data_IF_199658914464
#
_entry.id   IF_199658914464
#
_cell.length_a   1.000
_cell.length_b   1.000
_cell.length_c   1.000
_cell.angle_alpha   90.00
_cell.angle_beta   90.00
_cell.angle_gamma   90.00
#
_symmetry.space_group_name_H-M   'P 1'
#
loop_
_entity.id
_entity.type
_entity.pdbx_description
1 polymer ?
#
# COMPACT_ATOMS: atom_id res chain seq x y z
N UNK A 1 -20.51 12.62 -2.83
CA UNK A 1 -19.19 13.34 -3.59
C UNK A 1 -18.35 12.43 -3.09
N UNK A 2 -17.82 10.79 -4.14
CA UNK A 2 -16.81 10.41 -3.84
C UNK A 2 -15.47 10.72 -4.00
N UNK A 3 -14.50 11.33 -2.98
CA UNK A 3 -13.76 11.59 -3.04
C UNK A 3 -12.65 11.22 -4.35
N UNK A 4 -12.17 12.29 -4.65
CA UNK A 4 -11.04 11.86 -6.21
C UNK A 4 -10.30 11.26 -5.58
N UNK A 5 -10.17 10.17 -6.29
CA UNK A 5 -9.21 9.10 -6.28
C UNK A 5 -8.00 9.88 -6.21
N UNK A 6 -7.19 10.28 -5.24
CA UNK A 6 -6.07 10.67 -5.48
C UNK A 6 -5.01 9.59 -6.21
N UNK A 7 -4.75 9.41 -7.42
CA UNK A 7 -3.80 8.40 -8.04
C UNK A 7 -2.08 8.31 -7.57
N UNK A 8 -2.01 7.71 -6.82
CA UNK A 8 -0.64 7.27 -6.19
C UNK A 8 0.24 7.22 -7.12
N UNK A 9 1.21 8.06 -7.03
CA UNK A 9 2.85 7.88 -7.43
C UNK A 9 3.62 9.30 -6.62
N UNK A 10 4.56 8.34 -6.29
CA UNK A 10 5.67 9.66 -5.80
C UNK A 10 6.81 10.08 -6.87
N UNK A 11 6.63 11.19 -6.60
CA UNK A 11 7.45 12.40 -7.37
C UNK A 11 9.05 13.07 -6.69
N UNK A 12 8.93 13.27 -5.27
CA UNK A 12 9.82 13.97 -4.76
C UNK A 12 10.86 12.69 -3.79
N UNK A 13 11.76 11.96 -4.66
CA UNK A 13 12.85 11.17 -3.93
C UNK A 13 13.40 12.05 -2.89
N UNK A 14 13.98 11.41 -1.56
CA UNK A 14 14.63 11.92 -0.64
C UNK A 14 15.99 12.43 -1.47
N UNK A 15 16.11 13.87 -1.39
CA UNK A 15 17.41 14.30 -1.93
C UNK A 15 18.92 14.57 -0.70
N UNK A 16 19.86 13.86 -0.81
CA UNK A 16 20.38 13.73 -0.03
C UNK A 16 21.50 15.06 -0.34
N UNK A 17 22.18 15.09 1.69
CA UNK A 17 22.82 16.75 1.32
C UNK A 17 23.80 16.36 1.08
N UNK A 18 25.34 17.54 0.80
CA UNK A 18 26.34 16.90 0.31
C UNK A 18 27.63 15.98 1.59
N UNK A 19 26.57 16.58 3.06
CA UNK A 19 27.76 15.95 4.17
C UNK A 19 26.87 14.42 3.84
N UNK A 20 25.52 14.17 3.72
CA UNK A 20 25.18 12.97 3.89
C UNK A 20 25.76 11.76 2.73
N UNK A 21 25.65 12.41 1.14
CA UNK A 21 26.59 11.97 -0.13
C UNK A 21 27.90 11.34 0.91
N UNK A 22 28.62 12.31 1.02
CA UNK A 22 30.10 11.87 1.79
C UNK A 22 29.57 10.94 3.10
N UNK A 23 28.98 11.10 3.59
CA UNK A 23 28.92 10.18 4.66
C UNK A 23 28.31 8.38 3.94
N UNK A 24 27.80 8.56 3.35
CA UNK A 24 27.48 6.95 2.40
C UNK A 24 28.79 6.95 1.63
N UNK A 25 29.25 7.89 0.77
CA UNK A 25 30.33 7.59 -0.28
C UNK A 25 31.88 6.64 0.80
N UNK A 26 32.06 7.21 1.75
CA UNK A 26 32.83 7.05 3.06
C UNK A 26 33.05 5.42 3.72
N UNK A 27 30.94 5.35 4.42
CA UNK A 27 31.05 4.43 5.43
C UNK A 27 30.23 3.53 4.03
N UNK A 28 29.87 3.21 3.59
CA UNK A 28 29.10 2.39 2.72
C UNK A 28 29.34 1.88 1.21
N UNK A 29 30.30 2.57 0.51
CA UNK A 29 29.70 2.61 -0.85
C UNK A 29 31.61 1.65 -1.44
N UNK A 30 32.15 1.44 -0.36
CA UNK A 30 33.38 0.39 -0.66
C UNK A 30 33.13 -0.83 0.33
N UNK A 31 31.77 -1.28 1.27
CA UNK A 31 31.57 -2.37 1.51
C UNK A 31 31.72 -3.47 0.53
N UNK A 32 31.84 -4.62 1.13
CA UNK A 32 31.60 -6.08 0.31
C UNK A 32 29.97 -6.00 0.32
N UNK A 33 29.46 -6.85 -0.47
CA UNK A 33 28.00 -6.97 -1.17
C UNK A 33 27.92 -7.10 0.46
N UNK A 34 28.13 -8.30 1.00
CA UNK A 34 27.58 -9.02 2.31
C UNK A 34 27.43 -7.83 3.35
N UNK A 35 28.66 -7.12 3.54
CA UNK A 35 28.17 -6.12 4.53
C UNK A 35 27.20 -5.14 3.84
N UNK A 36 27.16 -4.92 2.87
CA UNK A 36 26.15 -3.75 2.49
C UNK A 36 24.76 -3.98 2.90
N UNK A 37 24.56 -5.72 2.78
CA UNK A 37 23.32 -5.87 3.07
C UNK A 37 22.78 -5.72 4.50
N UNK A 38 24.17 -6.13 5.09
CA UNK A 38 24.09 -5.87 7.10
C UNK A 38 23.75 -4.41 7.27
N UNK A 39 24.44 -3.87 6.65
CA UNK A 39 24.98 -2.32 7.45
C UNK A 39 23.49 -1.74 7.78
N UNK A 40 22.65 -1.82 6.69
CA UNK A 40 20.98 -1.16 7.18
C UNK A 40 20.50 -1.68 8.45
N UNK A 41 20.40 -3.12 8.76
CA UNK A 41 19.89 -3.52 10.22
C UNK A 41 20.62 -3.20 10.69
N UNK A 42 22.55 -3.06 10.96
CA UNK A 42 23.10 -3.07 12.18
C UNK A 42 23.57 -1.36 12.70
N UNK A 43 22.39 -0.99 11.90
CA UNK A 43 22.66 0.92 12.39
C UNK A 43 21.41 1.13 13.35
N UNK A 44 22.16 0.84 14.06
CA UNK A 44 20.92 1.34 16.15
C UNK A 44 21.30 3.18 16.83
N UNK A 45 21.87 3.56 16.35
CA UNK A 45 22.59 5.18 16.96
C UNK A 45 23.49 5.54 16.17
N UNK A 46 23.34 6.94 16.02
CA UNK A 46 24.74 8.23 15.57
C UNK A 46 24.22 8.55 14.23
N UNK A 47 24.67 9.16 13.33
CA UNK A 47 24.48 9.95 12.33
C UNK A 47 24.13 8.70 11.23
N UNK A 48 24.10 7.67 11.18
CA UNK A 48 23.67 6.56 9.94
C UNK A 48 22.06 6.20 10.51
N UNK A 49 21.76 6.70 12.23
CA UNK A 49 20.28 6.66 12.90
C UNK A 49 19.39 7.55 12.16
N UNK A 50 20.05 8.66 12.62
CA UNK A 50 19.53 9.95 12.16
C UNK A 50 18.98 10.10 10.32
N UNK A 51 20.16 10.05 10.26
CA UNK A 51 20.30 9.77 7.92
C UNK A 51 18.41 8.70 8.21
N UNK A 52 18.66 7.15 8.46
CA UNK A 52 17.34 6.39 8.45
C UNK A 52 16.28 7.07 8.67
N UNK A 53 16.36 7.98 10.05
CA UNK A 53 15.32 8.75 10.48
C UNK A 53 14.56 9.67 9.57
N UNK A 54 15.46 10.67 9.19
CA UNK A 54 15.19 11.89 8.09
C UNK A 54 14.27 11.11 6.97
N UNK A 55 15.10 9.62 5.90
CA UNK A 55 14.96 9.51 5.27
C UNK A 55 13.20 8.95 5.36
N UNK A 56 13.18 8.36 6.26
CA UNK A 56 11.84 7.53 6.82
C UNK A 56 10.53 8.56 6.72
N UNK A 57 11.12 9.50 7.77
CA UNK A 57 9.88 11.13 7.73
C UNK A 57 9.51 11.92 6.28
N UNK A 58 10.87 11.85 5.60
CA UNK A 58 10.16 12.33 4.11
C UNK A 58 9.48 11.48 3.63
N UNK A 59 9.56 10.09 3.51
CA UNK A 59 8.95 9.32 2.77
C UNK A 59 7.66 9.09 3.53
N UNK A 60 7.17 9.33 4.79
CA UNK A 60 5.64 9.03 5.33
C UNK A 60 5.23 10.44 4.97
N UNK A 61 5.77 11.82 5.07
CA UNK A 61 5.26 13.09 4.50
C UNK A 61 4.56 13.27 3.11
N UNK A 62 5.87 12.72 2.16
CA UNK A 62 5.23 12.57 0.77
C UNK A 62 4.21 11.66 0.62
N UNK A 63 4.70 10.68 1.25
CA UNK A 63 3.24 9.38 1.06
C UNK A 63 1.50 9.95 1.33
N UNK A 64 1.49 11.28 2.65
CA UNK A 64 0.59 11.49 2.73
C UNK A 64 -0.04 10.44 3.73
N UNK A 65 1.52 9.27 4.28
CA UNK A 65 0.42 8.80 5.30
C UNK A 65 0.43 7.28 5.31
N UNK A 66 0.01 7.12 3.41
CA UNK A 66 -0.34 6.11 2.47
C UNK A 66 0.55 5.00 2.02
N UNK A 67 0.66 4.16 2.59
CA UNK A 67 1.37 2.37 1.86
C UNK A 67 1.22 2.56 0.35
N UNK A 68 2.31 2.34 -0.32
CA UNK A 68 2.50 2.44 -1.89
C UNK A 68 1.64 1.12 -2.59
N UNK A 69 1.95 0.37 -1.74
CA UNK A 69 1.30 -0.92 -2.23
C UNK A 69 -0.46 -1.38 -1.67
N UNK A 70 -0.61 -0.89 -0.69
CA UNK A 70 -2.04 -1.26 -0.31
C UNK A 70 -2.82 -0.02 -0.52
N UNK A 71 -2.18 1.43 -0.87
CA UNK A 71 -3.10 2.35 -0.39
C UNK A 71 -3.78 2.83 0.36
N UNK A 72 -3.74 1.87 1.92
CA UNK A 72 -3.77 2.23 3.12
C UNK A 72 -3.56 3.57 3.52
N UNK A 73 -4.00 4.58 4.14
CA UNK A 73 -3.98 5.50 4.77
C UNK A 73 -3.87 5.33 6.45
N UNK A 74 -2.52 5.69 6.57
CA UNK A 74 -2.37 5.11 8.69
C UNK A 74 -1.81 6.63 9.02
N UNK A 75 -2.76 7.49 9.51
CA UNK A 75 -2.03 8.83 10.32
C UNK A 75 -1.98 8.56 11.58
N UNK A 76 -0.57 7.83 11.84
CA UNK A 76 -0.22 8.07 13.51
C UNK A 76 1.18 8.59 13.53
N UNK A 77 1.31 9.04 14.39
CA UNK A 77 2.99 9.66 14.58
C UNK A 77 3.61 8.92 15.08
N UNK A 78 3.07 8.09 15.94
CA UNK A 78 4.34 6.64 16.08
C UNK A 78 5.11 6.15 15.19
N UNK A 79 6.33 6.34 14.14
CA UNK A 79 6.66 6.27 13.50
C UNK A 79 7.04 4.56 13.08
N UNK A 80 7.23 3.83 14.67
CA UNK A 80 7.06 2.10 14.48
C UNK A 80 6.30 1.95 13.32
N UNK A 81 5.10 2.30 13.14
CA UNK A 81 3.78 1.64 12.57
C UNK A 81 4.35 1.39 10.83
N UNK A 82 5.03 2.08 9.96
CA UNK A 82 5.94 2.35 8.69
C UNK A 82 7.70 1.57 9.12
N UNK A 83 7.45 0.93 7.84
CA UNK A 83 8.71 0.11 7.74
C UNK A 83 9.37 1.50 6.68
N UNK A 84 11.03 1.73 6.81
CA UNK A 84 11.42 1.91 5.47
C UNK A 84 11.80 1.00 4.25
N UNK A 85 11.65 1.12 3.52
CA UNK A 85 11.10 -0.04 2.17
C UNK A 85 11.92 -0.15 1.19
N UNK A 86 12.61 -0.90 0.71
CA UNK A 86 13.25 -1.10 -0.42
C UNK A 86 12.78 -1.83 -1.67
N UNK A 87 12.28 -1.10 -2.59
CA UNK A 87 11.55 -1.00 -3.47
C UNK A 87 11.73 -2.67 -4.41
N UNK A 88 13.77 -2.37 -4.95
CA UNK A 88 14.18 -3.73 -4.81
C UNK A 88 14.78 -3.92 -3.50
N UNK A 89 14.75 -5.10 -3.33
CA UNK A 89 15.79 -5.86 -2.00
C UNK A 89 16.55 -5.85 -2.20
N UNK A 90 17.51 -5.43 -1.09
CA UNK A 90 19.09 -5.24 -0.28
C UNK A 90 19.64 -6.59 -0.32
N UNK A 91 18.95 -7.66 -0.38
CA UNK A 91 19.24 -8.96 -0.30
C UNK A 91 19.97 -9.29 -1.99
N UNK A 92 19.08 -8.77 -2.83
CA UNK A 92 19.35 -9.10 -4.00
C UNK A 92 20.67 -7.93 -4.97
N UNK A 93 20.16 -6.76 -4.42
CA UNK A 93 20.68 -5.60 -4.66
C UNK A 93 21.12 -4.52 -3.50
N UNK A 94 22.25 -4.83 -2.56
CA UNK A 94 22.61 -4.17 -2.04
C UNK A 94 23.12 -2.77 -2.03
N UNK A 95 23.83 -3.18 -3.09
CA UNK A 95 23.80 -1.30 -3.57
C UNK A 95 23.21 -0.70 -3.97
N UNK A 96 21.59 -0.78 -3.93
CA UNK A 96 20.38 0.42 -4.15
C UNK A 96 20.46 0.60 -2.70
N UNK A 97 20.88 0.57 -1.51
CA UNK A 97 20.30 0.95 -0.05
C UNK A 97 19.99 2.09 0.15
N UNK A 98 20.92 3.25 -0.35
CA UNK A 98 20.80 4.41 -0.25
C UNK A 98 20.34 4.88 -2.05
N UNK A 99 19.80 4.48 -2.66
CA UNK A 99 19.00 5.35 -4.00
C UNK A 99 17.81 5.74 -3.79
N UNK A 100 18.20 7.04 -3.67
CA UNK A 100 16.58 7.92 -3.37
C UNK A 100 15.43 7.19 -3.80
N UNK A 101 15.29 7.19 -5.54
CA UNK A 101 14.47 6.21 -6.06
C UNK A 101 14.21 4.73 -5.93
N UNK A 102 15.06 3.85 -5.08
CA UNK A 102 14.47 2.76 -4.54
C UNK A 102 13.92 2.60 -2.94
N UNK A 103 13.90 4.07 -2.78
CA UNK A 103 13.37 4.09 -1.28
C UNK A 103 11.88 4.30 -1.00
N UNK A 104 11.10 3.88 -0.04
CA UNK A 104 10.07 4.55 0.32
C UNK A 104 9.53 4.10 1.64
N UNK A 105 8.55 4.12 1.68
CA UNK A 105 7.79 3.93 3.22
C UNK A 105 6.73 3.22 3.19
N UNK A 106 6.59 1.98 3.85
CA UNK A 106 5.27 0.60 3.69
C UNK A 106 4.73 0.59 5.13
N UNK A 107 3.34 -0.15 4.80
CA UNK A 107 2.62 -0.93 6.22
C UNK A 107 3.75 -2.61 6.40
N UNK A 108 3.52 -2.45 7.72
CA UNK A 108 4.79 -3.96 7.90
C UNK A 108 4.47 -5.26 6.92
N UNK A 109 2.90 -5.14 6.72
CA UNK A 109 2.29 -6.23 6.17
C UNK A 109 2.61 -6.52 4.40
N UNK A 110 2.67 -5.32 3.84
CA UNK A 110 2.98 -5.60 2.96
C UNK A 110 4.43 -5.88 2.61
N UNK A 111 5.18 -4.69 3.63
CA UNK A 111 6.80 -4.91 3.40
C UNK A 111 7.23 -6.62 3.97
N UNK A 112 6.65 -7.17 4.55
CA UNK A 112 6.72 -8.47 5.37
C UNK A 112 6.47 -9.72 3.78
N UNK A 113 5.42 -9.18 3.40
CA UNK A 113 4.83 -10.14 2.16
C UNK A 113 5.89 -9.83 0.88
N UNK A 114 5.89 -8.90 0.17
CA UNK A 114 6.95 -8.27 -0.85
C UNK A 114 8.56 -9.07 0.52
N UNK A 115 9.00 -9.26 1.29
CA UNK A 115 9.71 -9.47 1.66
C UNK A 115 11.45 -9.39 0.36
N UNK A 116 12.01 -10.11 0.35
CA UNK A 116 13.04 -10.47 -0.95
C UNK A 116 13.01 -10.48 -2.04
N UNK A 117 11.27 -10.87 -2.55
CA UNK A 117 10.90 -11.35 -3.79
C UNK A 117 11.40 -10.52 -4.75
N UNK A 118 11.42 -11.04 -5.47
CA UNK A 118 12.16 -10.13 -7.50
C UNK A 118 11.54 -9.28 -7.75
N UNK A 119 11.49 -8.28 -8.13
CA UNK A 119 10.84 -7.20 -8.71
C UNK A 119 11.12 -6.29 -9.94
N UNK A 120 12.16 -6.68 -10.35
CA UNK A 120 13.21 -6.25 -11.28
C UNK A 120 13.03 -7.61 -12.36
N UNK A 121 13.00 -6.91 -13.44
CA UNK A 121 13.19 -8.16 -14.69
C UNK A 121 14.95 -8.05 -14.82
N UNK A 122 15.71 -9.76 -15.40
CA UNK A 122 16.82 -9.87 -15.02
C UNK A 122 18.33 -8.48 -15.89
N UNK A 123 17.72 -8.00 -16.65
CA UNK A 123 18.28 -7.05 -17.13
C UNK A 123 19.14 -6.23 -16.20
N UNK A 124 18.10 -5.59 -15.11
CA UNK A 124 18.56 -5.09 -13.72
C UNK A 124 19.71 -6.16 -12.91
N UNK A 125 21.02 -5.39 -13.21
CA UNK A 125 22.08 -6.15 -12.40
C UNK A 125 22.92 -5.44 -11.35
N UNK A 126 23.51 -4.32 -12.00
CA UNK A 126 24.36 -3.30 -11.43
C UNK A 126 24.20 -1.91 -11.50
N UNK A 127 22.96 -1.82 -12.11
CA UNK A 127 22.66 -0.19 -12.53
C UNK A 127 21.34 0.22 -12.10
N UNK A 128 20.81 0.71 -11.59
CA UNK A 128 19.31 1.56 -10.61
C UNK A 128 18.62 1.80 -12.20
N UNK A 129 18.00 1.08 -12.94
CA UNK A 129 16.81 1.70 -13.99
C UNK A 129 15.84 2.46 -13.42
N UNK A 130 15.97 3.72 -13.97
CA UNK A 130 14.66 4.51 -14.10
C UNK A 130 13.57 4.13 -15.25
N UNK A 131 13.70 3.06 -16.08
CA UNK A 131 12.53 2.66 -17.03
C UNK A 131 11.75 2.04 -16.04
N UNK A 132 10.59 2.48 -16.38
CA UNK A 132 9.71 1.73 -15.46
C UNK A 132 9.12 0.20 -16.59
N UNK A 133 9.21 0.02 -17.75
CA UNK A 133 9.21 -1.07 -18.00
C UNK A 133 10.29 -2.37 -17.54
N UNK A 134 11.45 -1.92 -16.66
CA UNK A 134 12.60 -2.64 -16.06
C UNK A 134 11.77 -3.72 -15.07
N UNK A 135 10.56 -3.19 -14.48
CA UNK A 135 9.93 -3.59 -12.67
C UNK A 135 9.02 -4.46 -13.45
N UNK A 136 8.57 -5.30 -12.38
CA UNK A 136 7.52 -6.67 -12.84
C UNK A 136 6.65 -6.06 -12.08
N UNK A 137 6.68 -5.07 -11.04
CA UNK A 137 5.71 -4.59 -9.91
C UNK A 137 5.28 -3.18 -10.23
N UNK A 138 4.30 -2.31 -9.68
CA UNK A 138 3.48 -1.01 -9.92
C UNK A 138 4.96 -0.46 -9.02
N UNK A 139 5.92 0.16 -9.63
CA UNK A 139 7.03 0.82 -8.79
C UNK A 139 6.44 2.38 -8.49
N UNK A 140 6.60 2.32 -6.94
CA UNK A 140 6.03 3.72 -6.24
C UNK A 140 6.53 5.16 -7.15
N UNK A 141 7.81 5.34 -7.80
CA UNK A 141 7.82 6.24 -8.06
C UNK A 141 7.81 6.40 -9.74
N UNK A 142 7.68 5.45 -10.50
CA UNK A 142 8.04 5.45 -11.86
C UNK A 142 6.21 5.28 -12.50
N UNK A 143 5.54 4.50 -11.94
CA UNK A 143 4.14 4.03 -12.38
C UNK A 143 3.12 5.22 -11.47
N UNK A 144 2.17 5.16 -12.35
CA UNK A 144 1.08 5.71 -11.64
C UNK A 144 -0.01 4.29 -11.63
N UNK A 145 -0.21 4.41 -10.16
CA UNK A 145 -0.66 3.54 -9.34
C UNK A 145 -2.26 2.79 -10.04
N UNK A 146 -3.35 4.04 -10.55
CA UNK A 146 -4.43 3.95 -11.05
C UNK A 146 -4.24 3.23 -12.63
N UNK A 147 -3.73 3.34 -12.98
CA UNK A 147 -3.32 2.63 -14.75
C UNK A 147 -2.83 0.98 -14.36
N UNK A 148 -2.42 1.04 -13.39
CA UNK A 148 -2.21 -0.67 -13.19
C UNK A 148 -3.57 -1.41 -12.27
N UNK A 149 -4.02 -0.77 -11.66
CA UNK A 149 -4.64 -1.48 -10.53
C UNK A 149 -5.74 -0.44 -10.17
N UNK A 150 -7.45 -1.14 -10.67
CA UNK A 150 -8.22 -0.37 -9.58
C UNK A 150 -8.97 -1.08 -8.18
N UNK A 151 -8.70 -0.02 -7.33
CA UNK A 151 -9.08 -0.20 -6.06
C UNK A 151 -10.62 0.18 -6.15
N UNK A 152 -11.49 -0.97 -5.14
CA UNK A 152 -12.96 -0.62 -5.31
C UNK A 152 -12.70 0.07 -3.46
N UNK A 153 -12.54 -0.62 -2.63
CA UNK A 153 -12.46 0.13 -1.19
C UNK A 153 -10.99 0.06 -0.78
N UNK A 154 -10.34 0.97 -0.17
CA UNK A 154 -9.00 1.18 0.46
C UNK A 154 -8.96 -0.05 1.12
N UNK A 155 -7.48 -1.57 1.28
CA UNK A 155 -7.60 -2.55 1.90
C UNK A 155 -9.22 -3.80 1.48
N UNK A 156 -9.43 -3.47 -0.01
CA UNK A 156 -10.93 -4.45 0.23
C UNK A 156 -10.09 -5.04 -1.30
N UNK A 157 -10.28 -4.82 -2.12
CA UNK A 157 -10.79 -5.56 -3.72
C UNK A 157 -9.97 -4.71 -4.66
N UNK A 158 -8.57 -5.40 -4.82
CA UNK A 158 -7.28 -4.83 -5.92
C UNK A 158 -7.96 -5.27 -7.04
N UNK A 159 -8.67 -4.27 -8.04
CA UNK A 159 -8.69 -5.12 -9.70
C UNK A 159 -7.15 -4.89 -10.24
N UNK A 160 -6.33 -5.81 -10.31
CA UNK A 160 -5.61 -5.09 -11.76
C UNK A 160 -5.72 -4.92 -12.73
N UNK A 161 -5.05 -4.25 -13.62
CA UNK A 161 -5.75 -3.74 -14.96
C UNK A 161 -4.46 -4.30 -16.15
N UNK A 162 -3.58 -4.58 -15.35
CA UNK A 162 -1.94 -4.86 -16.26
C UNK A 162 -1.12 -5.94 -15.46
N UNK A 163 -0.61 -6.73 -16.02
CA UNK A 163 0.29 -7.32 -15.42
C UNK A 163 1.04 -7.21 -14.44
N UNK A 164 1.54 -6.03 -14.51
CA UNK A 164 2.46 -5.03 -13.79
C UNK A 164 1.30 -4.95 -12.47
N UNK A 165 0.03 -4.99 -12.38
CA UNK A 165 -0.88 -4.68 -11.26
C UNK A 165 -0.82 -6.11 -10.94
N UNK A 166 -1.13 -6.91 -11.41
CA UNK A 166 -0.70 -8.86 -10.83
C UNK A 166 -0.12 -8.63 -10.22
N UNK A 167 1.19 -8.45 -10.92
CA UNK A 167 1.97 -8.85 -9.96
C UNK A 167 2.52 -8.46 -8.94
N UNK A 168 2.43 -6.82 -8.71
CA UNK A 168 1.80 -6.02 -7.40
C UNK A 168 0.92 -6.77 -6.39
N UNK A 169 -0.31 -6.83 -6.41
CA UNK A 169 -1.04 -7.59 -6.05
C UNK A 169 -0.64 -9.41 -5.27
N UNK A 170 0.28 -10.09 -6.21
CA UNK A 170 0.47 -11.31 -5.82
C UNK A 170 1.32 -11.09 -4.63
N UNK A 171 3.29 -10.13 -5.22
CA UNK A 171 4.35 -9.93 -4.52
C UNK A 171 3.68 -9.34 -3.36
N UNK A 172 3.34 -8.51 -3.02
CA UNK A 172 2.71 -7.54 -1.96
C UNK A 172 1.45 -8.20 -1.16
N UNK A 173 0.85 -9.68 -1.72
CA UNK A 173 0.00 -10.26 -0.93
C UNK A 173 -1.29 -9.98 -0.48
N UNK A 174 -2.19 -9.00 -1.57
CA UNK A 174 -2.87 -7.46 -1.24
C UNK A 174 -4.45 -8.50 -1.30
N UNK A 175 -4.31 -10.10 -2.15
CA UNK A 175 -5.67 -10.52 -1.81
C UNK A 175 -6.10 -10.86 -0.55
N UNK A 176 -5.06 -10.95 0.61
CA UNK A 176 -5.45 -10.82 1.89
C UNK A 176 -6.77 -10.24 2.51
N UNK A 177 -6.46 -9.35 1.88
CA UNK A 177 -7.51 -7.95 2.44
C UNK A 177 -8.60 -8.65 1.66
N UNK A 178 -8.76 -9.21 0.49
CA UNK A 178 -10.36 -10.06 0.09
C UNK A 178 -10.37 -10.88 1.05
N UNK A 179 -9.71 -11.87 1.11
CA UNK A 179 -10.01 -13.04 2.08
C UNK A 179 -11.09 -12.49 3.54
N UNK A 180 -10.23 -11.30 4.19
CA UNK A 180 -11.03 -11.18 5.15
C UNK A 180 -12.65 -10.70 4.98
N UNK A 181 -12.99 -10.41 3.63
CA UNK A 181 -14.16 -10.04 2.97
C UNK A 181 -15.10 -11.70 2.52
N UNK A 182 -14.07 -12.51 2.12
CA UNK A 182 -14.75 -13.61 0.90
C UNK A 182 -15.48 -14.09 2.23
N UNK A 183 -15.85 -14.49 3.51
CA UNK A 183 -16.61 -14.78 3.91
C UNK A 183 -18.00 -14.11 3.94
N UNK A 184 -18.27 -13.26 3.28
CA UNK A 184 -19.26 -12.81 3.32
C UNK A 184 -20.34 -13.03 1.93
N UNK A 185 -21.21 -13.85 1.89
CA UNK A 185 -21.99 -14.32 0.56
C UNK A 185 -22.19 -12.92 0.36
N UNK A 186 -23.06 -13.09 -0.73
CA UNK A 186 -24.03 -12.64 -1.66
C UNK A 186 -25.06 -11.78 -0.74
N UNK A 187 -25.34 -10.21 -0.46
CA UNK A 187 -27.09 -9.79 -0.58
C UNK A 187 -27.68 -10.72 -1.04
N UNK A 188 -29.07 -10.73 -0.71
CA UNK A 188 -30.32 -11.11 -0.94
C UNK A 188 -30.88 -10.05 -1.99
N UNK A 189 -31.33 -10.73 -3.42
CA UNK A 189 -32.38 -9.66 -3.85
C UNK A 189 -33.42 -9.14 -3.38
N UNK A 190 -33.85 -9.12 -1.92
CA UNK A 190 -34.71 -8.28 -1.07
C UNK A 190 -33.72 -7.38 -0.44
N UNK A 191 -32.69 -7.56 0.38
CA UNK A 191 -31.50 -6.84 1.05
C UNK A 191 -31.69 -5.69 -0.62
N UNK A 192 -31.40 -6.03 -1.47
CA UNK A 192 -30.91 -5.03 -2.93
C UNK A 192 -32.22 -3.89 -3.08
N UNK A 193 -33.58 -4.48 -3.01
CA UNK A 193 -34.31 -3.71 -3.37
C UNK A 193 -34.83 -2.93 -2.36
N UNK A 194 -35.12 -3.34 -0.55
CA UNK A 194 -34.80 -2.16 0.30
C UNK A 194 -34.05 -1.29 0.07
N UNK A 195 -32.40 -1.31 -0.02
CA UNK A 195 -31.27 -0.71 -0.14
C UNK A 195 -31.54 0.31 -1.26
N UNK A 196 -32.24 -0.03 -2.00
CA UNK A 196 -32.68 0.77 -3.75
C UNK A 196 -34.17 2.19 -2.95
N UNK A 197 -34.68 1.13 -2.29
CA UNK A 197 -35.98 2.03 -1.64
C UNK A 197 -35.80 3.28 -1.33
N UNK A 198 -34.44 2.78 0.13
CA UNK A 198 -34.04 4.05 0.82
C UNK A 198 -33.55 4.91 1.06
N UNK A 199 -32.30 4.48 -0.26
CA UNK A 199 -31.35 5.35 -1.10
C UNK A 199 -32.73 6.10 -1.98
N UNK A 200 -33.33 5.99 -2.13
CA UNK A 200 -34.30 6.68 -3.01
C UNK A 200 -35.13 7.66 -2.44
N UNK A 201 -35.56 7.33 -1.23
CA UNK A 201 -36.66 8.47 -0.17
C UNK A 201 -35.28 9.52 0.12
N UNK A 202 -33.97 9.02 0.28
CA UNK A 202 -32.94 9.40 0.86
C UNK A 202 -32.49 10.71 0.04
N UNK A 203 -32.85 10.15 -1.09
CA UNK A 203 -32.68 11.32 -2.22
C UNK A 203 -33.60 12.60 -2.29
N UNK A 204 -35.13 12.13 -2.25
CA UNK A 204 -36.08 12.86 -2.31
C UNK A 204 -36.29 13.90 -1.31
N UNK A 205 -35.86 13.52 0.23
CA UNK A 205 -36.16 14.21 1.33
C UNK A 205 -35.09 15.32 1.31
N UNK A 206 -36.33 16.45 1.59
CA UNK A 206 -35.56 17.42 1.46
C UNK A 206 -35.30 17.91 3.18
N UNK A 207 -35.98 17.46 4.06
CA UNK A 207 -35.90 17.49 5.62
C UNK A 207 -34.65 16.84 6.72
N UNK A 208 -34.28 17.66 7.24
CA UNK A 208 -32.70 17.30 7.77
C UNK A 208 -33.27 15.73 8.63
N UNK A 209 -34.51 15.94 9.50
CA UNK A 209 -34.84 14.70 10.40
C UNK A 209 -35.00 13.72 9.89
N UNK A 210 -35.92 13.88 8.76
CA UNK A 210 -35.41 12.47 7.66
C UNK A 210 -35.01 12.08 6.88
N UNK A 211 -33.71 12.67 6.92
CA UNK A 211 -32.75 12.10 5.78
C UNK A 211 -31.66 11.08 7.54
N UNK A 212 -31.88 12.12 8.60
CA UNK A 212 -30.99 11.48 9.64
C UNK A 212 -31.45 10.05 9.80
N UNK A 213 -32.88 9.76 9.57
CA UNK A 213 -33.46 8.59 10.14
C UNK A 213 -33.79 7.56 9.20
N UNK A 214 -33.57 8.14 7.96
CA UNK A 214 -33.61 7.16 6.45
C UNK A 214 -32.40 6.69 6.53
N UNK A 215 -30.69 7.17 7.20
CA UNK A 215 -29.64 7.01 6.90
C UNK A 215 -29.22 5.87 8.01
N UNK A 216 -30.12 6.41 9.50
CA UNK A 216 -29.99 5.20 10.37
C UNK A 216 -30.90 3.51 9.41
N UNK A 217 -31.92 4.07 8.96
CA UNK A 217 -32.16 2.91 8.38
C UNK A 217 -31.52 1.90 7.23
N UNK A 218 -30.54 2.63 6.65
CA UNK A 218 -29.74 2.28 5.66
C UNK A 218 -28.51 1.79 6.64
N UNK A 219 -27.99 2.11 7.51
CA UNK A 219 -27.13 1.45 8.06
C UNK A 219 -27.29 0.06 8.69
N UNK A 220 -28.69 0.42 9.57
CA UNK A 220 -29.51 -1.07 10.31
C UNK A 220 -29.68 -2.08 9.17
N UNK A 221 -30.15 -2.04 8.11
CA UNK A 221 -30.10 -2.99 6.92
C UNK A 221 -28.84 -3.22 6.55
N UNK A 222 -27.83 -2.65 6.25
CA UNK A 222 -26.39 -2.86 5.54
C UNK A 222 -25.81 -3.76 6.95
N UNK A 223 -25.68 -3.53 8.36
CA UNK A 223 -25.96 -4.46 9.21
C UNK A 223 -26.00 -5.79 9.29
N UNK A 224 -27.73 -5.82 9.50
CA UNK A 224 -28.14 -7.16 9.09
C UNK A 224 -28.02 -7.79 8.09
N UNK A 225 -27.64 -7.40 6.84
CA UNK A 225 -27.58 -7.86 5.77
C UNK A 225 -25.77 -8.50 5.84
N UNK A 226 -24.95 -7.63 6.58
CA UNK A 226 -23.87 -8.18 6.24
C UNK A 226 -23.58 -9.54 7.47
N UNK A 227 -24.61 -9.66 8.56
CA UNK A 227 -24.37 -10.36 9.62
C UNK A 227 -24.75 -11.97 8.92
N UNK A 228 -26.14 -11.76 8.14
CA UNK A 228 -26.83 -12.42 7.60
C UNK A 228 -25.46 -13.36 6.52
N UNK A 229 -25.29 -12.63 5.36
CA UNK A 229 -23.82 -12.75 4.21
C UNK A 229 -22.78 -13.71 5.19
N UNK A 230 -22.11 -13.11 6.52
CA UNK A 230 -21.41 -13.51 7.68
C UNK A 230 -21.75 -15.34 7.84
N UNK A 231 -22.85 -15.48 8.40
CA UNK A 231 -23.49 -17.00 9.05
C UNK A 231 -23.80 -17.81 7.76
N UNK A 232 -23.98 -17.33 6.53
CA UNK A 232 -24.19 -18.33 5.33
C UNK A 232 -23.34 -19.08 4.46
N UNK A 233 -21.64 -18.16 4.87
CA UNK A 233 -20.36 -18.06 4.53
C UNK A 233 -19.92 -19.07 5.24
N UNK A 234 -20.09 -19.01 6.70
CA UNK A 234 -19.77 -20.32 8.03
C UNK A 234 -20.42 -21.05 7.75
N UNK A 235 -21.80 -21.44 7.14
CA UNK A 235 -22.40 -22.54 7.37
C UNK A 235 -22.24 -23.48 5.97
N UNK A 236 -21.69 -22.70 4.71
CA UNK A 236 -20.95 -23.42 3.54
C UNK A 236 -19.73 -24.02 3.73
N UNK A 237 -19.11 -23.70 4.68
CA UNK A 237 -17.50 -23.83 4.95
C UNK A 237 -17.92 -24.80 6.12
N UNK A 238 -18.88 -24.93 6.43
CA UNK A 238 -18.36 -26.22 7.37
C UNK A 238 -19.73 -27.31 7.29
N UNK A 239 -19.87 -27.62 6.05
CA UNK A 239 -20.28 -28.46 5.41
C UNK A 239 -19.40 -28.93 4.38
#
# INVERSE_FOLDING_TARGET
MVAARRCFQLTNAYVYTAEEVLLIERGFSGLSSEDMYRFWGAIKDGEWSDLKGRIKTHYILVQDYTCPYCLQRMQVDHKGMWDAEHIIPRRSHPHFTFEAENLCVSCKDCNGEKSNKAVTKSSVKNKFSRDESDYLIVHPHFDKYSDHIKVVAPAGFYLPRTDKGRALVEVCGLLRFVFQYADYGFASAEVKAQMADLNFQLQESVDSLEQSFVLDCIQELAARAKDAMRKDSLKSLMS
#
